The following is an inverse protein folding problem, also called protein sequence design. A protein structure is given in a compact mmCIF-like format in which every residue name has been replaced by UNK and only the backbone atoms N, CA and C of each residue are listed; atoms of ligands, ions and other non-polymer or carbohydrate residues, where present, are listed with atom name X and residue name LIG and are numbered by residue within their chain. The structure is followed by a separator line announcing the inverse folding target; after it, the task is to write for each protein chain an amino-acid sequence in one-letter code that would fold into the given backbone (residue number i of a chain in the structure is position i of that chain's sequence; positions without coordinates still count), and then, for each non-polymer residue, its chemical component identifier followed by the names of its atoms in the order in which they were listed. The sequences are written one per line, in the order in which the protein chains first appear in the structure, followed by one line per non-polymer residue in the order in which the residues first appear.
data_IF_897396581194
#
_entry.id   IF_897396581194
#
_cell.length_a   1.000
_cell.length_b   1.000
_cell.length_c   1.000
_cell.angle_alpha   90.00
_cell.angle_beta   90.00
_cell.angle_gamma   90.00
#
_symmetry.space_group_name_H-M   'P 1'
#
loop_
_entity.id
_entity.type
_entity.pdbx_description
1 polymer ?
#
# COMPACT_ATOMS: atom_id res chain seq x y z
N UNK A 1 23.09 -17.92 6.51
CA UNK A 1 21.84 -18.08 5.64
C UNK A 1 21.01 -16.90 6.38
N UNK A 2 21.33 -15.95 5.79
CA UNK A 2 20.30 -14.44 6.60
C UNK A 2 19.06 -14.73 6.18
N UNK A 3 17.96 -15.69 7.45
CA UNK A 3 16.56 -15.30 7.01
C UNK A 3 16.00 -14.41 6.86
N UNK A 4 14.67 -13.57 5.87
CA UNK A 4 14.39 -12.62 6.05
C UNK A 4 14.00 -11.79 7.48
N UNK A 5 14.42 -10.71 7.56
CA UNK A 5 13.88 -10.00 8.89
C UNK A 5 12.41 -10.73 9.20
N UNK A 6 12.46 -9.88 10.36
CA UNK A 6 10.84 -10.31 10.69
C UNK A 6 9.91 -9.34 10.37
N UNK A 7 10.78 -7.77 10.01
CA UNK A 7 10.17 -6.77 10.04
C UNK A 7 9.62 -6.84 8.38
N UNK A 8 10.41 -7.51 7.67
CA UNK A 8 10.32 -7.79 5.92
C UNK A 8 9.09 -8.37 5.66
N UNK A 9 8.81 -10.02 6.34
CA UNK A 9 7.73 -10.56 7.03
C UNK A 9 6.18 -10.13 7.10
N UNK A 10 6.50 -9.34 8.03
CA UNK A 10 5.78 -8.16 8.88
C UNK A 10 4.74 -7.19 7.72
N UNK A 11 6.41 -6.50 6.91
CA UNK A 11 5.47 -5.62 5.75
C UNK A 11 4.63 -6.43 4.89
N UNK A 12 5.48 -7.77 4.54
CA UNK A 12 4.39 -8.44 3.52
C UNK A 12 2.88 -8.74 3.86
N UNK A 13 2.65 -8.73 4.48
CA UNK A 13 1.47 -9.04 5.35
C UNK A 13 1.06 -7.99 5.43
N UNK A 14 1.31 -6.75 6.02
CA UNK A 14 0.84 -5.37 5.78
C UNK A 14 0.56 -4.74 4.19
N UNK A 15 1.29 -4.94 3.40
CA UNK A 15 0.76 -4.57 1.84
C UNK A 15 -0.23 -5.94 1.65
N UNK A 16 -0.41 -6.92 1.76
CA UNK A 16 -1.03 -7.97 0.97
C UNK A 16 -3.09 -6.90 1.66
N UNK A 17 -2.57 -6.90 3.19
CA UNK A 17 -4.26 -6.72 3.81
C UNK A 17 -4.10 -5.24 3.70
N UNK A 18 -3.52 -4.44 3.18
CA UNK A 18 -3.71 -2.78 2.75
C UNK A 18 -4.41 -3.01 1.22
N UNK A 19 -3.90 -3.56 0.51
CA UNK A 19 -4.31 -4.14 -0.93
C UNK A 19 -5.81 -4.49 -0.75
N UNK A 20 -6.18 -5.56 0.24
CA UNK A 20 -7.44 -5.77 0.55
C UNK A 20 -8.48 -4.82 0.63
N UNK A 21 -8.21 -3.94 1.62
CA UNK A 21 -8.82 -3.19 1.95
C UNK A 21 -9.31 -1.83 1.46
N UNK A 22 -7.49 -1.58 0.71
CA UNK A 22 -7.79 -0.65 -0.32
C UNK A 22 -9.32 -1.22 -1.30
N UNK A 23 -8.78 -2.04 -1.79
CA UNK A 23 -9.82 -2.68 -3.02
C UNK A 23 -11.29 -2.41 -2.62
N UNK A 24 -11.78 -3.09 -1.09
CA UNK A 24 -13.38 -2.90 -0.79
C UNK A 24 -12.87 -1.45 0.04
N UNK A 25 -12.45 -0.24 0.43
CA UNK A 25 -12.36 0.72 0.20
C UNK A 25 -12.61 1.84 -1.32
N UNK A 26 -12.52 1.00 -2.30
CA UNK A 26 -12.51 1.50 -3.88
C UNK A 26 -14.35 1.00 -3.81
N UNK A 27 -14.82 -0.03 -3.55
CA UNK A 27 -15.64 -0.63 -4.11
C UNK A 27 -16.78 0.02 -2.70
N UNK A 28 -16.41 0.53 -1.56
CA UNK A 28 -17.57 1.15 -0.93
C UNK A 28 -17.64 2.26 -0.72
N UNK A 29 -16.60 3.18 -1.19
CA UNK A 29 -16.57 4.66 -1.92
C UNK A 29 -17.26 4.56 -3.01
N UNK A 30 -16.61 4.10 -4.05
CA UNK A 30 -16.94 3.84 -5.68
C UNK A 30 -18.89 3.90 -5.52
N UNK A 31 -19.46 2.61 -4.81
CA UNK A 31 -20.60 2.26 -4.86
C UNK A 31 -21.57 3.65 -3.92
N UNK A 32 -20.52 4.27 -2.81
CA UNK A 32 -21.57 5.47 -2.35
C UNK A 32 -21.88 6.63 -3.23
N UNK A 33 -20.52 7.19 -4.05
CA UNK A 33 -20.54 8.16 -4.79
C UNK A 33 -21.51 7.74 -6.08
N UNK A 34 -21.42 6.40 -6.83
CA UNK A 34 -22.41 6.07 -7.51
C UNK A 34 -24.33 6.36 -7.01
N UNK A 35 -24.45 5.99 -5.83
CA UNK A 35 -25.73 6.12 -5.26
C UNK A 35 -26.51 7.86 -4.43
N UNK A 36 -25.05 8.34 -3.95
CA UNK A 36 -24.77 9.66 -3.60
C UNK A 36 -25.08 10.28 -4.68
N UNK A 37 -24.41 9.96 -6.04
CA UNK A 37 -24.91 10.84 -7.35
C UNK A 37 -26.28 10.74 -7.69
N UNK A 38 -26.71 9.65 -7.53
CA UNK A 38 -28.40 9.25 -8.19
C UNK A 38 -29.07 10.09 -7.09
N UNK A 39 -29.23 9.68 -5.96
CA UNK A 39 -29.92 10.67 -4.61
C UNK A 39 -29.92 12.37 -5.23
N UNK A 40 -28.38 13.04 -4.85
CA UNK A 40 -28.34 14.21 -5.14
C UNK A 40 -28.23 14.74 -6.63
N UNK A 41 -28.92 14.71 -7.60
CA UNK A 41 -29.05 14.85 -8.71
C UNK A 41 -27.33 15.14 -9.72
N UNK A 42 -26.68 14.36 -9.19
CA UNK A 42 -25.21 14.40 -10.03
C UNK A 42 -24.24 15.37 -8.84
N UNK A 43 -24.71 15.70 -8.06
CA UNK A 43 -23.69 16.61 -6.99
C UNK A 43 -22.80 15.21 -6.57
N UNK A 44 -22.85 13.94 -6.14
CA UNK A 44 -22.48 12.89 -5.24
C UNK A 44 -21.16 12.37 -6.40
N UNK A 45 -21.89 12.22 -7.58
CA UNK A 45 -20.31 12.02 -8.74
C UNK A 45 -18.95 13.09 -8.41
N UNK A 46 -19.07 13.95 -8.22
CA UNK A 46 -17.72 15.11 -7.82
C UNK A 46 -16.67 14.51 -7.12
N UNK A 47 -17.30 13.72 -6.16
CA UNK A 47 -16.43 12.87 -5.54
C UNK A 47 -16.16 11.48 -5.52
N UNK A 48 -16.59 11.20 -7.00
CA UNK A 48 -16.09 9.98 -7.37
C UNK A 48 -14.99 9.42 -7.91
N UNK A 49 -13.96 10.65 -8.05
CA UNK A 49 -12.65 9.93 -8.53
C UNK A 49 -11.48 9.97 -7.47
N UNK A 50 -11.90 10.42 -5.93
CA UNK A 50 -11.42 10.08 -4.86
C UNK A 50 -10.95 8.54 -4.79
N UNK A 51 -11.85 7.63 -4.64
CA UNK A 51 -11.35 6.28 -4.75
C UNK A 51 -10.47 5.79 -5.59
N UNK A 52 -10.08 6.37 -6.95
CA UNK A 52 -9.20 6.05 -7.93
C UNK A 52 -7.61 5.81 -7.09
N UNK A 53 -7.36 6.66 -5.97
CA UNK A 53 -6.06 6.35 -5.23
C UNK A 53 -5.94 5.37 -4.27
N UNK A 54 -7.22 4.42 -3.99
CA UNK A 54 -7.01 3.29 -3.32
C UNK A 54 -7.12 1.88 -4.07
N UNK A 55 -7.14 2.30 -5.63
CA UNK A 55 -6.72 1.44 -6.53
C UNK A 55 -5.24 1.47 -6.76
N UNK A 56 -4.81 2.29 -6.87
CA UNK A 56 -3.89 2.65 -7.29
C UNK A 56 -2.13 1.79 -6.37
N UNK A 57 -3.24 2.61 -5.01
CA UNK A 57 -2.33 2.10 -3.61
C UNK A 57 -2.03 0.51 -3.94
N UNK A 58 -3.64 -0.26 -3.91
CA UNK A 58 -3.77 -1.83 -4.10
C UNK A 58 -2.46 -2.08 -5.11
N UNK A 59 -2.81 -1.53 -6.22
CA UNK A 59 -1.70 -2.40 -7.35
C UNK A 59 -0.22 -1.90 -6.77
N UNK A 60 -0.20 -1.41 -5.85
CA UNK A 60 1.49 -0.56 -5.68
C UNK A 60 1.70 -1.71 -4.09
N UNK A 61 0.46 -1.79 -3.79
CA UNK A 61 0.75 -2.99 -2.20
C UNK A 61 0.85 -4.46 -2.79
N UNK A 62 0.17 -4.93 -4.14
CA UNK A 62 0.67 -6.31 -4.25
C UNK A 62 1.86 -6.46 -5.28
N UNK A 63 2.15 -5.18 -6.39
CA UNK A 63 3.90 -4.93 -6.90
C UNK A 63 4.62 -5.40 -5.55
N UNK A 64 4.83 -4.66 -4.69
CA UNK A 64 5.38 -4.81 -3.34
C UNK A 64 5.47 -6.03 -2.75
N UNK A 65 4.58 -6.53 -2.65
CA UNK A 65 4.52 -7.88 -1.89
C UNK A 65 5.03 -8.97 -2.99
N UNK A 66 4.82 -9.13 -4.32
CA UNK A 66 5.31 -9.79 -4.69
C UNK A 66 6.87 -10.02 -5.26
N UNK A 67 7.36 -8.20 -5.15
CA UNK A 67 8.99 -8.21 -5.09
C UNK A 67 9.46 -8.77 -4.06
N UNK A 68 8.76 -8.47 -2.98
CA UNK A 68 9.31 -8.80 -1.55
C UNK A 68 9.00 -10.49 -1.08
N UNK A 69 8.20 -11.05 -1.83
CA UNK A 69 7.79 -12.65 -2.55
C UNK A 69 9.27 -13.42 -2.78
N UNK A 70 9.53 -12.61 -3.84
CA UNK A 70 10.39 -13.54 -5.12
C UNK A 70 12.10 -12.88 -4.34
N UNK A 71 12.14 -11.99 -4.29
CA UNK A 71 13.43 -11.22 -3.98
C UNK A 71 14.42 -11.32 -4.78
N UNK A 72 13.62 -11.24 -6.02
CA UNK A 72 14.54 -11.12 -7.11
C UNK A 72 15.08 -9.89 -7.81
N UNK A 73 14.56 -9.23 -7.61
CA UNK A 73 14.88 -8.04 -8.59
C UNK A 73 15.38 -6.55 -7.84
N UNK A 74 16.13 -5.83 -8.46
CA UNK A 74 16.82 -4.47 -7.98
C UNK A 74 15.66 -3.68 -7.80
N UNK A 75 15.88 -2.41 -7.06
CA UNK A 75 14.77 -1.63 -6.62
C UNK A 75 13.49 -1.70 -5.96
N UNK A 76 13.96 -2.96 -5.33
CA UNK A 76 12.91 -3.68 -4.06
C UNK A 76 12.85 -2.41 -3.01
N UNK A 77 13.73 -1.92 -2.68
CA UNK A 77 13.81 -0.81 -2.15
C UNK A 77 12.76 -0.08 -2.15
N UNK A 78 13.00 1.10 -3.29
CA UNK A 78 12.11 1.52 -4.00
C UNK A 78 11.04 1.12 -3.52
N UNK A 79 10.19 0.74 -4.58
CA UNK A 79 9.14 -0.18 -4.80
C UNK A 79 8.13 -0.17 -3.23
N UNK A 80 8.73 -0.84 -2.40
CA UNK A 80 8.60 -0.91 -1.18
C UNK A 80 7.90 0.53 -0.18
N UNK A 81 9.30 1.07 -0.73
CA UNK A 81 8.84 2.46 0.20
C UNK A 81 7.83 3.50 -0.78
N UNK A 82 7.82 2.92 -2.12
CA UNK A 82 6.58 4.19 -2.92
C UNK A 82 5.58 3.00 -2.46
N UNK A 83 5.36 2.10 -2.69
CA UNK A 83 3.85 1.66 -2.30
C UNK A 83 3.50 1.80 -0.49
N UNK A 84 4.51 1.91 0.21
CA UNK A 84 4.23 2.67 1.84
C UNK A 84 3.74 4.11 1.93
N UNK A 85 4.28 4.62 1.06
CA UNK A 85 3.98 6.26 0.88
C UNK A 85 2.65 6.19 -0.17
N UNK A 86 2.38 5.64 -0.66
CA UNK A 86 0.48 5.17 -1.10
C UNK A 86 -0.24 5.22 -0.40
N UNK A 87 -0.04 3.84 0.70
CA UNK A 87 -0.55 3.57 1.84
C UNK A 87 -0.96 4.52 2.39
N UNK A 88 0.05 5.49 2.91
CA UNK A 88 -0.12 7.21 3.75
C UNK A 88 -1.19 7.93 3.19
N UNK A 89 -0.96 7.66 2.08
CA UNK A 89 -1.79 8.77 0.92
C UNK A 89 -3.01 8.53 0.90
N UNK A 90 -3.54 7.15 1.17
CA UNK A 90 -5.07 6.87 0.91
C UNK A 90 -5.67 7.53 2.26
N UNK A 91 -4.87 8.07 3.39
CA UNK A 91 -5.74 9.25 4.31
C UNK A 91 -7.03 9.91 4.06
N UNK A 92 -6.43 10.30 2.67
CA UNK A 92 -7.66 10.96 2.20
C UNK A 92 -9.11 10.62 1.36
N UNK A 93 -8.92 9.12 1.78
CA UNK A 93 -10.07 8.56 1.14
C UNK A 93 -10.49 8.28 2.51
N UNK A 94 -9.94 8.26 4.15
CA UNK A 94 -10.39 7.74 4.89
C UNK A 94 -9.51 6.40 6.00
N UNK A 95 -9.05 6.20 4.59
CA UNK A 95 -8.25 4.75 4.94
C UNK A 95 -7.16 4.90 6.16
N UNK A 96 -7.72 4.88 7.38
CA UNK A 96 -6.45 4.93 8.51
C UNK A 96 -6.26 3.80 8.86
N UNK A 97 -6.32 2.39 8.20
CA UNK A 97 -5.16 1.20 8.86
C UNK A 97 -4.19 1.23 7.78
N UNK A 98 -4.39 1.41 6.15
CA UNK A 98 -3.20 1.42 5.67
C UNK A 98 -2.82 2.84 5.49
N UNK A 99 -3.28 3.69 6.20
CA UNK A 99 -2.24 4.61 6.74
C UNK A 99 -0.94 4.55 7.53
N UNK A 100 -1.67 3.74 8.52
CA UNK A 100 -1.22 3.15 9.65
C UNK A 100 0.19 2.11 9.57
N UNK A 101 -0.09 1.49 8.71
CA UNK A 101 0.54 0.30 8.14
C UNK A 101 1.84 0.85 7.21
N UNK A 102 1.45 1.76 6.45
CA UNK A 102 2.50 2.38 5.53
C UNK A 102 3.12 3.39 6.29
N UNK A 103 3.45 3.77 7.43
CA UNK A 103 4.10 4.47 8.32
C UNK A 103 5.11 3.73 9.44
N UNK A 104 4.61 2.17 9.87
CA UNK A 104 5.23 1.00 10.26
C UNK A 104 6.07 0.52 9.47
N UNK A 105 5.97 0.66 7.83
CA UNK A 105 6.54 0.04 6.74
C UNK A 105 7.95 1.05 6.59
N UNK A 106 7.49 1.99 6.57
CA UNK A 106 8.28 3.16 6.72
C UNK A 106 9.97 2.92 7.42
N UNK A 107 8.97 3.23 8.86
CA UNK A 107 9.74 3.00 10.36
C UNK A 107 11.06 1.69 10.33
N UNK A 108 10.28 0.37 9.72
CA UNK A 108 10.91 -0.48 9.41
C UNK A 108 11.82 -0.56 8.56
N UNK A 109 11.67 0.34 6.71
CA UNK A 109 12.89 0.61 6.00
C UNK A 109 14.22 1.25 6.33
N UNK A 110 13.50 2.31 7.71
CA UNK A 110 14.64 3.13 7.70
C UNK A 110 15.70 2.58 8.97
N UNK A 111 15.17 1.26 9.75
CA UNK A 111 16.34 0.71 10.42
C UNK A 111 17.59 -0.41 9.47
N UNK A 112 18.44 -0.49 10.19
CA UNK A 112 19.80 -0.51 9.62
C UNK A 112 19.89 -2.44 9.08
N UNK A 113 19.54 -3.10 10.18
CA UNK A 113 19.41 -4.60 9.51
C UNK A 113 18.58 -4.69 8.42
N UNK A 114 17.31 -3.81 8.01
CA UNK A 114 16.67 -4.02 7.01
C UNK A 114 17.41 -3.60 5.84
N UNK A 115 18.27 -2.16 5.81
CA UNK A 115 19.08 -2.09 4.61
C UNK A 115 19.93 -2.78 4.42
N UNK A 116 20.83 -3.25 5.45
CA UNK A 116 22.07 -4.54 4.85
C UNK A 116 21.63 -5.39 4.62
N UNK A 117 20.24 -5.98 4.99
CA UNK A 117 19.55 -7.13 4.47
C UNK A 117 19.67 -7.12 2.76
N UNK A 118 18.91 -5.61 2.44
CA UNK A 118 18.43 -5.11 1.14
C UNK A 118 20.33 -4.92 0.29
N UNK A 119 21.02 -4.44 1.16
CA UNK A 119 22.37 -4.49 0.22
C UNK A 119 23.02 -5.84 0.05
N UNK A 120 23.29 -6.47 0.64
CA UNK A 120 23.55 -8.11 0.64
C UNK A 120 22.80 -8.76 0.02
N UNK A 121 21.63 -8.40 -0.37
CA UNK A 121 21.22 -9.46 -1.47
C UNK A 121 20.77 -8.38 -2.82
N UNK A 122 21.59 -7.51 -2.88
CA UNK A 122 21.78 -6.83 -4.21
C UNK A 122 20.78 -6.10 -4.51
N UNK A 123 19.21 -5.99 -3.90
CA UNK A 123 17.82 -5.60 -4.05
C UNK A 123 17.60 -4.24 -3.94
N UNK A 124 18.64 -3.64 -3.34
CA UNK A 124 18.12 -2.20 -2.82
C UNK A 124 17.60 -1.36 -3.84
#
# INVERSE_FOLDING_TARGET
MNTMPTELQTAKTFFLVSAIINILGFLGWGGSTIIGGIASCGIGCLLGFLPVVNIISSVMDFIAYNKLNNLNQKGTFSTIQTAAVFQIVTIITGNIVSFIFGIIIMSYLDKDEVKNYLHEKEIF
#
